data_IF_998055927755
#
_entry.id   IF_998055927755
#
_cell.length_a   1.000
_cell.length_b   1.000
_cell.length_c   1.000
_cell.angle_alpha   90.00
_cell.angle_beta   90.00
_cell.angle_gamma   90.00
#
_symmetry.space_group_name_H-M   'P 1'
#
loop_
_entity.id
_entity.type
_entity.pdbx_description
1 polymer ?
#
# COMPACT_ATOMS: atom_id res chain seq x y z
N UNK A 1 -26.15 11.82 23.58
CA UNK A 1 -25.07 11.24 22.84
C UNK A 1 -24.50 11.35 21.68
N UNK A 2 -23.68 12.43 21.60
CA UNK A 2 -22.65 12.84 20.22
C UNK A 2 -22.09 11.42 19.43
N UNK A 3 -22.55 11.11 18.91
CA UNK A 3 -21.51 10.02 18.19
C UNK A 3 -20.22 10.72 18.57
N UNK A 4 -19.33 10.27 18.92
CA UNK A 4 -17.26 10.13 18.71
C UNK A 4 -17.61 9.61 16.93
N UNK A 5 -17.25 9.79 15.84
CA UNK A 5 -17.16 10.00 14.78
C UNK A 5 -15.77 9.07 14.89
N UNK A 6 -15.51 7.78 15.18
CA UNK A 6 -14.39 7.41 14.97
C UNK A 6 -13.40 7.60 13.42
N UNK A 7 -12.01 7.63 13.84
CA UNK A 7 -11.34 7.36 12.42
C UNK A 7 -11.88 6.15 11.49
N UNK A 8 -11.61 6.90 10.00
CA UNK A 8 -12.24 5.63 8.61
C UNK A 8 -11.22 4.55 8.67
N UNK A 9 -11.45 3.61 8.99
CA UNK A 9 -10.52 2.41 8.41
C UNK A 9 -10.23 2.50 7.37
N UNK A 10 -8.70 2.40 6.78
CA UNK A 10 -8.51 1.96 5.21
C UNK A 10 -7.86 0.82 5.17
N UNK A 11 -8.07 0.34 4.19
CA UNK A 11 -7.23 -0.82 3.74
C UNK A 11 -6.72 -1.06 2.34
N UNK A 12 -5.66 -1.88 2.05
CA UNK A 12 -4.95 -1.93 1.04
C UNK A 12 -5.59 -3.53 0.54
N UNK A 13 -5.10 -3.28 -1.03
CA UNK A 13 -5.72 -4.61 -1.42
C UNK A 13 -5.17 -4.51 -2.66
N UNK A 14 -3.95 -5.68 -3.09
CA UNK A 14 -2.62 -5.80 -4.08
C UNK A 14 -3.26 -7.03 -5.04
N UNK A 15 -3.72 -7.16 -6.08
CA UNK A 15 -3.63 -8.02 -6.78
C UNK A 15 -2.62 -9.31 -7.22
N UNK A 16 -2.60 -10.43 -7.79
CA UNK A 16 -1.30 -11.00 -8.42
C UNK A 16 -1.32 -10.25 -9.88
N UNK A 17 -0.08 -10.34 -10.60
CA UNK A 17 0.64 -10.15 -11.90
C UNK A 17 2.06 -10.95 -12.20
N UNK A 18 2.58 -11.46 -11.25
CA UNK A 18 3.46 -12.31 -11.34
C UNK A 18 4.84 -11.11 -10.90
N UNK A 19 6.12 -11.02 -11.80
CA UNK A 19 7.12 -10.09 -11.20
C UNK A 19 6.65 -8.57 -11.74
N UNK A 20 6.10 -8.30 -13.25
CA UNK A 20 5.57 -6.93 -14.05
C UNK A 20 4.58 -6.73 -13.40
N UNK A 21 3.23 -7.24 -12.89
CA UNK A 21 2.45 -6.93 -12.04
C UNK A 21 2.95 -6.34 -10.74
N UNK A 22 3.88 -7.03 -9.63
CA UNK A 22 4.77 -6.14 -8.77
C UNK A 22 5.21 -5.09 -8.97
N UNK A 23 6.00 -4.88 -9.75
CA UNK A 23 6.61 -3.46 -10.33
C UNK A 23 5.33 -2.47 -10.86
N UNK A 24 4.54 -2.87 -11.37
CA UNK A 24 3.54 -1.96 -11.57
C UNK A 24 2.93 -1.43 -10.66
N UNK A 25 2.24 -2.39 -9.79
CA UNK A 25 1.68 -1.99 -8.80
C UNK A 25 2.46 -1.28 -7.39
N UNK A 26 3.53 -1.42 -7.31
CA UNK A 26 5.32 -0.48 -6.77
C UNK A 26 4.52 0.95 -7.42
N UNK A 27 5.27 0.80 -8.54
CA UNK A 27 4.50 2.21 -9.20
C UNK A 27 3.74 3.16 -8.96
N UNK A 28 2.56 2.77 -8.98
CA UNK A 28 1.27 2.82 -8.54
C UNK A 28 1.04 3.27 -7.39
N UNK A 29 2.01 2.72 -6.76
CA UNK A 29 1.62 2.94 -5.01
C UNK A 29 2.45 4.16 -4.98
N UNK A 30 3.39 4.43 -5.37
CA UNK A 30 4.68 5.69 -5.16
C UNK A 30 3.75 6.82 -5.40
N UNK A 31 3.07 6.84 -7.07
CA UNK A 31 2.57 7.69 -7.60
C UNK A 31 1.37 8.09 -6.48
N UNK A 32 0.61 7.37 -6.18
CA UNK A 32 -0.45 7.67 -4.83
C UNK A 32 0.27 8.09 -3.93
N UNK A 33 1.29 7.38 -3.19
CA UNK A 33 1.54 8.32 -1.94
C UNK A 33 2.07 9.75 -2.12
N UNK A 34 2.36 9.96 -3.01
CA UNK A 34 2.99 11.66 -4.24
C UNK A 34 1.18 12.76 -4.12
N UNK A 35 0.49 11.59 -4.33
CA UNK A 35 -0.66 12.23 -4.66
C UNK A 35 -1.76 12.51 -3.64
N UNK A 36 -1.72 11.75 -2.42
CA UNK A 36 -2.66 11.92 -1.36
C UNK A 36 -1.88 12.49 0.04
N UNK A 37 -2.29 13.74 0.47
CA UNK A 37 -1.90 14.14 0.89
C UNK A 37 -2.43 13.25 2.49
N UNK A 38 -1.80 13.31 3.49
CA UNK A 38 -1.70 12.59 5.15
C UNK A 38 -2.16 11.24 4.96
N UNK A 39 -2.16 10.70 3.41
CA UNK A 39 -1.96 8.88 3.59
C UNK A 39 -0.80 8.19 4.00
N UNK A 40 -0.89 7.55 4.71
CA UNK A 40 1.00 6.65 5.02
C UNK A 40 0.52 5.15 4.75
N UNK A 41 0.73 4.85 4.02
CA UNK A 41 1.00 3.51 3.23
C UNK A 41 1.43 2.23 4.06
N UNK A 42 1.90 2.85 4.96
CA UNK A 42 2.53 1.88 6.09
C UNK A 42 1.82 1.68 7.35
N UNK A 43 0.67 2.62 7.96
CA UNK A 43 -0.12 2.80 8.64
C UNK A 43 -1.30 2.54 8.58
N UNK A 44 -1.92 1.90 7.49
CA UNK A 44 -3.47 1.20 7.05
C UNK A 44 -3.81 0.35 8.12
N UNK A 45 -5.27 0.30 8.40
CA UNK A 45 -5.91 -1.06 9.15
C UNK A 45 -5.32 -2.49 8.35
N UNK A 46 -5.56 -2.65 7.42
CA UNK A 46 -5.96 -3.84 6.79
C UNK A 46 -5.10 -3.91 5.63
N UNK A 47 -4.31 -4.95 4.89
CA UNK A 47 -3.47 -5.57 3.89
C UNK A 47 -3.92 -6.92 3.25
N UNK A 48 -4.32 -6.75 2.04
CA UNK A 48 -5.12 -7.70 1.05
C UNK A 48 -3.62 -8.17 -0.14
N UNK A 49 -3.35 -9.13 0.06
CA UNK A 49 -2.56 -8.93 -1.33
C UNK A 49 -2.50 -10.44 -1.87
N UNK A 50 -2.55 -11.00 -3.23
CA UNK A 50 -2.47 -12.05 -3.42
C UNK A 50 -0.85 -12.37 -4.33
N UNK A 51 -0.02 -13.24 -4.18
CA UNK A 51 1.05 -13.48 -5.35
C UNK A 51 1.84 -12.11 -5.03
N UNK A 52 2.33 -11.61 -6.00
CA UNK A 52 3.19 -10.31 -6.64
C UNK A 52 2.98 -9.64 -5.21
N UNK A 53 1.09 -9.18 -5.49
CA UNK A 53 0.69 -8.41 -4.11
C UNK A 53 0.81 -8.52 -3.05
N UNK A 54 0.70 -9.74 -2.71
CA UNK A 54 0.86 -10.42 -1.36
C UNK A 54 2.59 -10.09 -0.69
N UNK A 55 3.66 -10.22 -1.62
CA UNK A 55 4.85 -9.82 -1.07
C UNK A 55 4.96 -8.05 -0.59
N UNK A 56 4.37 -7.54 -1.90
CA UNK A 56 4.36 -6.10 -1.93
C UNK A 56 3.65 -5.56 -0.43
N UNK A 57 2.14 -6.05 -0.64
CA UNK A 57 1.29 -5.61 0.78
C UNK A 57 2.21 -6.45 1.95
N UNK A 58 2.85 -7.58 2.41
CA UNK A 58 3.61 -7.56 3.70
C UNK A 58 4.52 -6.59 3.97
N UNK A 59 5.49 -6.14 2.72
CA UNK A 59 6.87 -5.23 2.82
C UNK A 59 6.10 -3.67 3.25
N UNK A 60 5.03 -2.89 2.87
CA UNK A 60 3.80 -2.18 3.48
C UNK A 60 3.70 -2.22 4.48
N UNK A 61 3.23 -3.72 5.07
CA UNK A 61 2.61 -3.59 6.54
C UNK A 61 3.34 -3.89 7.56
N UNK A 62 5.15 -4.21 7.33
CA UNK A 62 6.14 -4.13 7.71
C UNK A 62 6.98 -2.81 7.65
N UNK A 63 6.37 -2.01 7.26
CA UNK A 63 7.15 -0.52 7.18
C UNK A 63 7.51 0.17 5.97
N UNK A 64 8.10 -1.05 5.14
CA UNK A 64 8.91 -0.16 3.58
C UNK A 64 7.80 0.90 2.86
N UNK A 65 7.97 2.19 2.92
CA UNK A 65 7.34 2.94 2.22
C UNK A 65 7.55 2.71 0.73
N UNK A 66 6.35 3.16 0.14
CA UNK A 66 6.27 2.76 -1.33
C UNK A 66 7.26 3.16 -1.74
N UNK A 67 7.59 4.74 -1.51
CA UNK A 67 9.25 4.93 -2.49
C UNK A 67 10.25 4.25 -2.35
N UNK A 68 10.65 3.82 -1.19
CA UNK A 68 11.41 2.49 -0.76
C UNK A 68 11.23 1.64 -1.90
N UNK A 69 10.14 1.54 -2.23
CA UNK A 69 9.74 -0.28 -2.77
C UNK A 69 9.96 -0.06 -4.36
N UNK A 70 9.85 1.31 -4.70
CA UNK A 70 9.85 1.77 -6.22
C UNK A 70 11.81 1.94 -6.17
N UNK A 71 12.44 2.36 -5.53
CA UNK A 71 13.69 2.27 -5.82
C UNK A 71 14.42 0.85 -6.01
N UNK A 72 13.88 -0.22 -5.40
CA UNK A 72 14.18 -0.95 -4.82
C UNK A 72 13.88 -1.87 -7.02
N UNK A 73 12.54 -1.72 -7.42
CA UNK A 73 11.79 -2.40 -8.43
C UNK A 73 11.88 -1.46 -9.92
N UNK A 74 12.15 -0.39 -9.52
CA UNK A 74 11.78 0.62 -11.15
C UNK A 74 12.89 1.47 -11.37
#
# INVERSE_FOLDING_TARGET
MTARGGRARIGLALAGGGPVGGIYEVGAMAALAEALDGVDFTAFDIYVGVSSGALISAAVANGLAPATLARMLV
#
